data_IF_515524594238
#
_entry.id   IF_515524594238
#
_cell.length_a   1.000
_cell.length_b   1.000
_cell.length_c   1.000
_cell.angle_alpha   90.00
_cell.angle_beta   90.00
_cell.angle_gamma   90.00
#
_symmetry.space_group_name_H-M   'P 1'
#
loop_
_entity.id
_entity.type
_entity.pdbx_description
1 polymer ?
#
# COMPACT_ATOMS: atom_id res chain seq x y z
N UNK A 1 25.89 4.08 -15.30
CA UNK A 1 24.86 3.76 -14.80
C UNK A 1 24.43 4.35 -13.77
N UNK A 2 23.27 4.60 -13.06
CA UNK A 2 22.61 4.55 -11.29
C UNK A 2 23.04 3.48 -10.29
N UNK A 3 24.05 3.07 -9.22
CA UNK A 3 24.00 2.50 -8.61
C UNK A 3 23.17 2.04 -7.96
N UNK A 4 21.92 1.58 -8.00
CA UNK A 4 20.59 1.06 -7.98
C UNK A 4 20.96 0.29 -6.47
N UNK A 5 20.51 0.89 -5.23
CA UNK A 5 20.58 0.16 -4.17
C UNK A 5 19.73 -1.25 -4.16
N UNK A 6 20.48 -2.11 -3.42
CA UNK A 6 19.53 -3.37 -3.50
C UNK A 6 18.03 -3.32 -3.07
N UNK A 7 17.44 -2.14 -1.97
CA UNK A 7 15.91 -1.77 -1.89
C UNK A 7 15.16 -2.12 -3.13
N UNK A 8 15.72 -0.70 -3.93
CA UNK A 8 15.27 -0.40 -5.02
C UNK A 8 15.44 -1.62 -6.14
N UNK A 9 16.71 -2.21 -5.89
CA UNK A 9 16.55 -3.51 -6.94
C UNK A 9 15.34 -5.00 -7.07
N UNK A 10 14.99 -5.05 -5.18
CA UNK A 10 14.24 -5.66 -4.76
C UNK A 10 12.73 -5.30 -5.33
N UNK A 11 12.58 -3.94 -5.60
CA UNK A 11 11.54 -3.36 -5.47
C UNK A 11 10.62 -3.50 -7.55
N UNK A 12 11.99 -3.04 -7.77
CA UNK A 12 11.74 -3.07 -8.68
C UNK A 12 11.48 -4.70 -9.53
N UNK A 13 12.13 -5.53 -9.46
CA UNK A 13 12.06 -6.99 -9.63
C UNK A 13 10.87 -7.11 -9.36
N UNK A 14 9.92 -6.97 -8.14
CA UNK A 14 8.21 -7.43 -7.33
C UNK A 14 7.58 -6.45 -8.27
N UNK A 15 7.85 -5.30 -8.72
CA UNK A 15 7.34 -4.12 -9.47
C UNK A 15 6.79 -4.88 -11.21
N UNK A 16 8.31 -5.35 -11.20
CA UNK A 16 7.97 -5.95 -12.89
C UNK A 16 6.78 -7.22 -13.10
N UNK A 17 7.17 -8.47 -12.14
CA UNK A 17 6.57 -9.50 -11.49
C UNK A 17 4.90 -8.76 -11.45
N UNK A 18 4.66 -7.70 -10.94
CA UNK A 18 3.25 -6.83 -10.43
C UNK A 18 2.52 -6.87 -11.90
N UNK A 19 3.30 -5.77 -12.63
CA UNK A 19 3.08 -5.51 -13.92
C UNK A 19 2.50 -6.47 -14.88
N UNK A 20 2.92 -7.51 -14.78
CA UNK A 20 2.76 -8.76 -15.86
C UNK A 20 2.00 -8.90 -15.52
N UNK A 21 1.07 -9.18 -13.96
CA UNK A 21 -0.14 -10.22 -13.09
C UNK A 21 -1.37 -9.05 -13.03
N UNK A 22 -1.25 -7.32 -13.35
CA UNK A 22 -1.91 -6.30 -12.77
C UNK A 22 -3.22 -6.79 -14.02
N UNK A 23 -2.89 -7.32 -14.86
CA UNK A 23 -4.34 -7.46 -15.49
C UNK A 23 -5.65 -6.27 -15.60
N UNK A 24 -4.93 -5.17 -15.53
CA UNK A 24 -5.75 -4.05 -15.59
C UNK A 24 -6.45 -3.13 -14.24
N UNK A 25 -6.03 -4.18 -12.95
CA UNK A 25 -6.37 -4.21 -11.48
C UNK A 25 -5.38 -3.00 -11.02
N UNK A 26 -5.40 -1.93 -10.20
CA UNK A 26 -5.14 -1.02 -9.36
C UNK A 26 -3.84 -1.73 -8.29
N UNK A 27 -2.93 -1.19 -8.66
CA UNK A 27 -2.13 -1.54 -7.80
C UNK A 27 -2.29 -0.48 -6.33
N UNK A 28 -2.36 -1.38 -5.16
CA UNK A 28 -2.17 -1.09 -3.98
C UNK A 28 -0.27 -0.98 -3.27
N UNK A 29 0.15 0.38 -3.57
CA UNK A 29 1.46 0.53 -3.17
C UNK A 29 1.99 0.40 -1.60
N UNK A 30 2.41 -0.42 -0.85
CA UNK A 30 2.54 0.22 0.73
C UNK A 30 4.24 0.99 0.55
N UNK A 31 4.52 2.33 1.76
CA UNK A 31 6.04 2.66 1.88
C UNK A 31 5.71 2.82 3.42
N UNK A 32 6.62 2.33 3.89
CA UNK A 32 7.19 2.16 5.17
C UNK A 32 8.36 3.05 5.81
N UNK A 33 7.61 4.05 6.57
CA UNK A 33 9.60 4.51 6.62
C UNK A 33 9.54 4.24 8.43
N UNK A 34 10.37 5.00 8.93
CA UNK A 34 10.67 4.83 10.37
C UNK A 34 9.76 5.26 11.24
N UNK A 35 9.09 6.06 11.16
CA UNK A 35 8.14 6.86 11.74
C UNK A 35 6.05 6.40 11.36
N UNK A 36 6.73 6.38 10.20
CA UNK A 36 4.99 6.67 9.24
C UNK A 36 5.32 5.55 8.21
N UNK A 37 3.51 5.48 8.09
CA UNK A 37 2.96 4.17 6.78
C UNK A 37 2.20 4.82 6.12
N UNK A 38 2.34 4.30 4.70
CA UNK A 38 1.65 5.19 3.55
C UNK A 38 0.81 3.90 2.89
N UNK A 39 -0.05 3.97 2.20
CA UNK A 39 -0.38 3.20 1.21
C UNK A 39 -1.08 4.21 0.40
N UNK A 40 -0.99 3.76 -0.81
CA UNK A 40 -1.71 4.47 -2.05
C UNK A 40 -2.45 3.04 -3.03
N UNK A 41 -3.39 3.67 -3.67
CA UNK A 41 -4.41 3.09 -4.40
C UNK A 41 -4.05 3.66 -6.01
N UNK A 42 -3.03 2.80 -6.84
CA UNK A 42 -2.56 3.82 -8.08
C UNK A 42 -2.96 2.57 -9.22
N UNK A 43 -3.78 3.39 -9.83
CA UNK A 43 -4.16 3.12 -11.14
C UNK A 43 -2.93 3.02 -11.85
N UNK A 44 -1.93 1.90 -12.80
CA UNK A 44 -1.24 1.85 -13.43
C UNK A 44 -1.42 2.59 -15.13
N UNK A 45 -2.70 1.96 -15.49
CA UNK A 45 -3.03 2.38 -16.99
C UNK A 45 -3.28 3.84 -16.69
N UNK A 46 -4.09 4.61 -15.79
CA UNK A 46 -4.05 6.13 -15.97
C UNK A 46 -3.06 6.91 -15.20
N UNK A 47 -2.42 6.23 -14.67
CA UNK A 47 -1.25 7.18 -13.65
C UNK A 47 -1.66 7.52 -13.00
N UNK A 48 -2.86 7.61 -12.32
CA UNK A 48 -3.27 8.22 -11.58
C UNK A 48 -3.96 7.88 -9.81
N UNK A 49 -3.53 8.24 -9.09
CA UNK A 49 -3.76 8.28 -7.82
C UNK A 49 -5.60 7.59 -7.11
N UNK A 50 -5.88 6.37 -7.22
CA UNK A 50 -7.22 6.77 -7.07
C UNK A 50 -7.55 6.98 -5.23
N UNK A 51 -6.72 6.26 -4.41
CA UNK A 51 -7.15 6.45 -3.28
C UNK A 51 -5.68 6.72 -2.40
N UNK A 52 -5.94 7.04 -1.09
CA UNK A 52 -4.31 7.15 -0.65
C UNK A 52 -4.63 7.22 1.32
N UNK A 53 -4.25 6.62 1.67
CA UNK A 53 -4.05 6.67 3.12
C UNK A 53 -3.13 7.05 3.84
N UNK A 54 -2.92 7.53 4.93
CA UNK A 54 -1.39 7.68 5.63
C UNK A 54 -1.63 8.26 6.98
N UNK A 55 -0.23 7.90 7.56
CA UNK A 55 -0.45 8.06 9.52
C UNK A 55 -0.34 9.68 9.83
N UNK A 56 0.22 10.08 8.35
CA UNK A 56 0.50 11.89 8.39
C UNK A 56 -0.98 12.54 8.50
N UNK A 57 -1.82 11.88 7.88
CA UNK A 57 -3.35 12.41 7.19
C UNK A 57 -3.69 13.43 9.08
N UNK A 58 -4.41 14.59 8.99
CA UNK A 58 -4.61 15.61 9.59
C UNK A 58 -5.35 14.94 10.59
N UNK A 59 -6.57 13.83 10.30
CA UNK A 59 -6.84 12.95 10.97
C UNK A 59 -6.66 11.87 11.91
N UNK A 60 -5.71 11.79 11.55
CA UNK A 60 -4.81 11.01 12.10
C UNK A 60 -3.36 11.30 12.90
N UNK A 61 -3.10 12.20 12.71
CA UNK A 61 -1.69 13.07 12.99
C UNK A 61 -2.18 13.12 14.71
N UNK A 62 -1.27 12.07 15.32
CA UNK A 62 -0.79 12.07 16.62
C UNK A 62 -1.35 11.34 17.61
N UNK A 63 -2.16 10.30 17.06
CA UNK A 63 -2.96 8.66 17.85
C UNK A 63 -1.93 7.73 17.86
N UNK A 64 -1.04 7.69 16.73
CA UNK A 64 -0.56 6.36 16.52
C UNK A 64 0.95 6.51 15.85
N UNK A 65 2.07 6.04 16.60
CA UNK A 65 3.76 5.76 15.77
C UNK A 65 3.46 4.88 14.85
N UNK A 66 4.97 4.48 14.16
CA UNK A 66 4.96 3.51 13.39
C UNK A 66 4.60 1.79 13.85
N UNK A 67 3.93 1.71 14.54
CA UNK A 67 3.23 0.20 15.23
C UNK A 67 2.46 -0.22 14.13
N UNK A 68 1.83 -1.55 14.59
CA UNK A 68 0.80 -2.15 13.83
C UNK A 68 -0.53 -2.25 13.88
N UNK A 69 -0.76 -1.36 15.25
CA UNK A 69 -2.09 -1.38 15.69
C UNK A 69 -2.25 0.41 14.14
N UNK A 70 -1.27 0.49 14.36
CA UNK A 70 -1.35 1.79 13.24
C UNK A 70 -1.92 1.80 11.93
N UNK A 71 -0.59 0.51 11.37
CA UNK A 71 -0.92 -0.19 10.36
C UNK A 71 -2.17 -0.59 9.51
N UNK A 72 -2.87 -1.25 10.43
CA UNK A 72 -4.02 -2.04 10.65
C UNK A 72 -5.06 -0.42 10.30
N UNK A 73 -5.14 0.20 11.26
CA UNK A 73 -5.94 1.84 11.00
C UNK A 73 -5.89 2.21 9.64
N UNK A 74 -4.85 2.62 9.37
CA UNK A 74 -4.37 3.20 7.84
C UNK A 74 -5.49 1.92 6.76
N UNK A 75 -4.97 0.53 7.17
CA UNK A 75 -5.58 -0.25 5.88
C UNK A 75 -7.02 -0.40 6.04
N UNK A 76 -7.40 0.40 6.69
CA UNK A 76 -9.46 -0.11 7.24
C UNK A 76 -9.87 1.11 6.58
N UNK A 77 -8.90 2.46 6.71
CA UNK A 77 -9.27 3.75 6.16
C UNK A 77 -8.76 3.70 4.32
N UNK A 78 -8.11 2.83 3.86
CA UNK A 78 -7.79 2.66 2.94
C UNK A 78 -8.77 1.92 1.87
N UNK A 79 -8.95 0.88 2.72
CA UNK A 79 -10.52 -0.06 2.36
C UNK A 79 -11.46 1.08 2.42
N UNK A 80 -11.98 1.66 3.40
CA UNK A 80 -13.02 2.32 2.70
C UNK A 80 -12.83 3.45 1.80
N UNK A 81 -11.85 3.97 1.81
CA UNK A 81 -11.58 4.77 0.90
C UNK A 81 -11.51 4.54 -1.13
N UNK A 82 -11.58 3.19 -0.96
CA UNK A 82 -11.48 2.23 -2.36
C UNK A 82 -12.61 1.75 -2.56
N UNK A 83 -13.32 1.68 -1.41
CA UNK A 83 -15.00 1.38 -1.92
C UNK A 83 -15.47 2.56 -2.50
N UNK A 84 -15.31 3.93 -2.08
CA UNK A 84 -16.41 4.72 -2.02
C UNK A 84 -15.21 4.90 -3.70
N UNK A 85 -14.36 4.99 -3.86
CA UNK A 85 -14.03 5.02 -5.62
C UNK A 85 -14.28 3.77 -6.53
N UNK A 86 -15.34 2.86 -5.46
CA UNK A 86 -15.61 1.61 -6.59
C UNK A 86 -14.53 0.69 -7.20
N UNK A 87 -13.46 0.66 -6.00
CA UNK A 87 -12.10 -0.34 -6.44
C UNK A 87 -12.47 -1.23 -5.13
N UNK A 88 -12.56 -2.39 -5.59
CA UNK A 88 -13.12 -3.99 -5.08
C UNK A 88 -11.73 -4.64 -5.30
N UNK A 89 -11.15 -4.74 -6.57
CA UNK A 89 -9.83 -5.97 -6.86
C UNK A 89 -8.60 -5.05 -7.23
N UNK A 90 -7.76 -5.38 -5.87
CA UNK A 90 -6.50 -4.77 -6.02
C UNK A 90 -5.37 -5.68 -6.05
N UNK A 91 -3.96 -5.52 -6.54
CA UNK A 91 -2.84 -5.89 -6.61
C UNK A 91 -1.93 -5.28 -5.52
N UNK A 92 -1.32 -6.37 -4.67
CA UNK A 92 -0.91 -5.84 -3.02
C UNK A 92 0.27 -5.71 -3.51
N UNK A 93 1.16 -4.70 -3.90
CA UNK A 93 2.55 -3.58 -4.27
C UNK A 93 3.16 -3.41 -2.55
N UNK A 94 3.72 -4.70 -1.92
CA UNK A 94 4.72 -4.54 -0.69
C UNK A 94 6.43 -3.59 -1.15
N UNK A 95 6.53 -3.40 -2.26
CA UNK A 95 7.33 -2.69 -2.48
C UNK A 95 8.86 -3.46 -2.51
N UNK A 96 9.89 -2.54 -1.98
CA UNK A 96 11.05 -3.90 -1.21
C UNK A 96 11.35 -4.53 0.10
N UNK A 97 10.15 -4.19 0.39
CA UNK A 97 10.28 -4.91 1.93
C UNK A 97 9.06 -6.27 2.35
N UNK A 98 9.52 -6.83 3.46
CA UNK A 98 9.09 -8.08 3.82
C UNK A 98 7.77 -8.17 3.71
N UNK A 99 7.20 -8.85 3.33
CA UNK A 99 5.52 -9.26 3.79
C UNK A 99 5.46 -9.39 5.50
N UNK A 100 5.79 -8.78 6.52
CA UNK A 100 5.79 -8.91 8.07
C UNK A 100 5.65 -7.69 8.62
N UNK A 101 4.99 -8.31 9.79
CA UNK A 101 4.72 -7.23 10.94
C UNK A 101 3.95 -6.03 10.19
N UNK A 102 4.34 -4.81 10.40
CA UNK A 102 3.48 -3.56 9.67
C UNK A 102 2.73 -3.97 8.42
N UNK A 103 3.27 -4.63 7.85
CA UNK A 103 3.10 -4.54 6.17
C UNK A 103 1.89 -5.98 6.07
N UNK A 104 1.93 -6.76 7.23
CA UNK A 104 0.99 -7.95 7.04
C UNK A 104 -0.20 -7.17 7.66
N UNK A 105 0.01 -6.43 8.84
CA UNK A 105 -1.63 -5.63 9.61
C UNK A 105 -1.96 -4.98 8.96
N UNK A 106 -1.08 -3.79 7.95
CA UNK A 106 -1.68 -3.31 6.84
C UNK A 106 -2.62 -4.19 6.06
N UNK A 107 -1.87 -4.83 5.30
CA UNK A 107 -2.42 -6.21 4.44
C UNK A 107 -4.06 -6.69 4.88
N UNK A 108 -3.79 -7.43 6.06
CA UNK A 108 -4.74 -7.84 6.36
C UNK A 108 -5.99 -7.21 7.00
N UNK A 109 -5.51 -5.50 7.29
CA UNK A 109 -7.10 -4.67 8.25
C UNK A 109 -7.46 -4.30 6.64
N UNK A 110 -7.09 -4.08 5.33
CA UNK A 110 -6.96 -3.99 4.34
C UNK A 110 -8.35 -4.94 3.68
N UNK A 111 -7.89 -6.07 3.67
CA UNK A 111 -8.72 -7.69 3.26
C UNK A 111 -10.21 -7.03 4.25
N UNK A 112 -9.69 -7.03 5.58
CA UNK A 112 -10.83 -7.44 6.67
C UNK A 112 -11.98 -6.47 6.07
N UNK A 113 -11.30 -5.17 5.34
CA UNK A 113 -11.85 -4.17 5.14
C UNK A 113 -13.33 -4.14 3.34
N UNK A 114 -13.04 -5.40 3.06
CA UNK A 114 -13.31 -5.60 1.94
C UNK A 114 -12.47 -5.48 0.13
N UNK A 115 -11.41 -5.32 0.71
CA UNK A 115 -10.49 -5.33 -0.69
C UNK A 115 -10.30 -6.99 -0.73
N UNK A 116 -10.00 -6.78 -2.56
CA UNK A 116 -9.69 -8.17 -2.50
C UNK A 116 -8.54 -8.47 -3.50
N UNK A 117 -7.10 -9.01 -2.44
CA UNK A 117 -5.49 -9.07 -3.38
C UNK A 117 -4.73 -10.65 -2.51
#
# INVERSE_FOLDING_TARGET
>A
MAHLTPFQKRRQRVRTALRQRAAGRARLSVHRSGRHIYAQLIDDAAGQTLASASTLDKDVRGKTGATTAAAADVGKRLAAAAKKAGVTQVVFDRGGFLFHGRIKALADAAREGGLEF
#
